data_IF_963790509173
#
_entry.id   IF_963790509173
#
_cell.length_a   1.000
_cell.length_b   1.000
_cell.length_c   1.000
_cell.angle_alpha   90.00
_cell.angle_beta   90.00
_cell.angle_gamma   90.00
#
_symmetry.space_group_name_H-M   'P 1'
#
loop_
_entity.id
_entity.type
_entity.pdbx_description
1 polymer ?
#
# COMPACT_ATOMS: atom_id res chain seq x y z
N UNK A 1 29.40 9.77 23.84
CA UNK A 1 29.49 8.08 23.61
C UNK A 1 29.03 7.11 24.43
N UNK A 2 27.70 6.92 24.47
CA UNK A 2 27.43 5.32 25.49
C UNK A 2 28.65 4.26 25.58
N UNK A 3 29.53 3.66 26.40
CA UNK A 3 30.32 3.43 27.00
C UNK A 3 29.89 1.35 26.61
N UNK A 4 30.16 0.73 25.60
CA UNK A 4 30.39 -0.47 24.77
C UNK A 4 29.86 -1.59 25.68
N UNK A 5 29.81 -1.47 27.21
CA UNK A 5 29.03 -2.53 28.00
C UNK A 5 27.59 -2.39 28.10
N UNK A 6 26.69 -1.08 27.58
CA UNK A 6 25.32 -1.19 28.29
C UNK A 6 24.74 -1.90 26.95
N UNK A 7 25.11 -1.94 25.77
CA UNK A 7 24.47 -2.61 24.83
C UNK A 7 24.36 -4.24 24.24
N UNK A 8 25.24 -4.79 25.18
CA UNK A 8 25.52 -6.32 25.20
C UNK A 8 24.48 -6.87 24.67
N UNK A 9 23.69 -7.65 24.18
CA UNK A 9 22.43 -8.72 24.44
C UNK A 9 21.01 -8.27 24.02
N UNK A 10 21.34 -6.38 23.77
CA UNK A 10 19.69 -5.80 23.35
C UNK A 10 19.82 -6.21 22.53
N UNK A 11 18.23 -5.92 22.14
CA UNK A 11 17.94 -5.61 20.59
C UNK A 11 16.86 -4.67 20.62
N UNK A 12 16.90 -3.70 19.25
CA UNK A 12 15.60 -2.92 19.18
C UNK A 12 14.65 -3.57 18.30
N UNK A 13 13.30 -3.98 19.05
CA UNK A 13 12.59 -4.80 18.75
C UNK A 13 11.23 -3.68 17.76
N UNK A 14 11.22 -4.49 16.61
CA UNK A 14 10.25 -3.94 15.67
C UNK A 14 8.91 -4.97 15.33
N UNK A 15 7.86 -4.87 15.55
CA UNK A 15 6.67 -5.86 15.37
C UNK A 15 6.54 -5.56 13.80
N UNK A 16 6.53 -6.96 13.01
CA UNK A 16 6.10 -6.83 11.26
C UNK A 16 5.16 -7.20 11.51
N UNK A 17 3.90 -7.17 10.45
CA UNK A 17 2.58 -7.82 10.50
C UNK A 17 1.98 -7.78 8.89
N UNK A 18 2.44 -9.10 8.13
CA UNK A 18 2.14 -9.51 6.85
C UNK A 18 1.44 -10.22 6.48
N UNK A 19 1.02 -10.30 5.08
CA UNK A 19 -0.20 -11.36 4.51
C UNK A 19 1.01 -11.95 3.43
N UNK A 20 1.78 -12.84 4.23
CA UNK A 20 2.92 -14.00 3.71
C UNK A 20 1.78 -15.33 3.10
N UNK A 21 0.61 -15.65 3.39
CA UNK A 21 -0.09 -16.72 2.28
C UNK A 21 -1.59 -15.82 2.20
N UNK A 22 -2.15 -17.13 1.30
CA UNK A 22 -3.38 -16.33 0.91
C UNK A 22 -3.03 -15.37 0.13
N UNK A 23 -4.81 -14.74 -0.27
CA UNK A 23 -4.84 -13.56 -1.26
C UNK A 23 -4.01 -12.45 -1.39
N UNK A 24 -3.25 -12.45 -0.08
CA UNK A 24 -2.59 -11.00 0.33
C UNK A 24 -0.75 -11.16 -0.45
N UNK A 25 -0.24 -12.71 -0.37
CA UNK A 25 0.77 -13.18 -0.70
C UNK A 25 1.57 -12.19 -1.34
N UNK A 26 1.62 -11.50 -2.33
CA UNK A 26 2.07 -11.05 -3.35
C UNK A 26 2.40 -10.00 -2.37
N UNK A 27 1.49 -9.23 -1.73
CA UNK A 27 2.16 -7.62 -1.19
C UNK A 27 2.76 -8.22 0.09
N UNK A 28 2.54 -9.42 0.47
CA UNK A 28 3.01 -9.29 1.66
C UNK A 28 4.82 -9.75 1.67
N UNK A 29 5.13 -10.72 1.02
CA UNK A 29 6.52 -11.62 0.90
C UNK A 29 7.15 -10.19 0.33
N UNK A 30 6.65 -9.35 -0.61
CA UNK A 30 7.61 -8.03 -1.11
C UNK A 30 7.82 -6.93 0.05
N UNK A 31 6.53 -6.86 0.80
CA UNK A 31 7.04 -6.27 1.99
C UNK A 31 8.03 -6.89 2.30
N UNK A 32 7.85 -8.02 2.92
CA UNK A 32 9.11 -8.65 4.18
C UNK A 32 10.33 -8.19 2.98
N UNK A 33 10.67 -8.58 1.75
CA UNK A 33 11.89 -8.14 1.42
C UNK A 33 12.29 -6.74 1.15
N UNK A 34 11.46 -6.10 1.41
CA UNK A 34 12.07 -4.44 1.44
C UNK A 34 12.18 -3.92 2.87
N UNK A 35 11.91 -4.65 4.03
CA UNK A 35 11.63 -4.42 5.28
C UNK A 35 12.83 -4.96 5.46
N UNK A 36 13.50 -6.45 5.43
CA UNK A 36 14.39 -6.60 5.69
C UNK A 36 15.76 -6.41 5.13
N UNK A 37 15.51 -6.15 3.90
CA UNK A 37 16.84 -5.14 3.34
C UNK A 37 17.27 -4.30 4.21
N UNK A 38 16.07 -3.31 4.25
CA UNK A 38 15.97 -1.93 5.23
C UNK A 38 17.03 -2.74 6.84
N UNK A 39 16.44 -3.50 7.21
CA UNK A 39 16.88 -3.55 8.62
C UNK A 39 18.90 -4.43 8.59
N UNK A 40 18.56 -4.87 7.13
CA UNK A 40 20.41 -5.04 7.22
C UNK A 40 20.79 -4.15 6.54
N UNK A 41 20.67 -2.86 6.08
CA UNK A 41 20.96 -2.08 6.09
C UNK A 41 21.70 -1.14 7.23
N UNK A 42 20.44 -0.80 8.13
CA UNK A 42 20.70 -0.10 9.00
C UNK A 42 21.39 -1.07 10.18
N UNK A 43 21.59 -2.15 10.38
CA UNK A 43 22.55 -2.89 11.52
C UNK A 43 23.88 -2.83 11.26
N UNK A 44 23.85 -2.75 9.72
CA UNK A 44 25.48 -2.70 9.16
C UNK A 44 26.08 -1.66 9.37
N UNK A 45 24.96 -0.87 9.17
CA UNK A 45 25.70 1.13 9.66
C UNK A 45 25.55 1.47 10.73
N UNK A 46 25.39 -0.30 11.97
CA UNK A 46 25.82 0.26 13.71
C UNK A 46 24.73 -0.01 14.43
N UNK A 47 23.14 -0.52 13.63
CA UNK A 47 22.01 -0.50 14.27
C UNK A 47 21.25 1.61 15.25
N UNK A 48 20.53 1.13 15.97
CA UNK A 48 20.50 2.65 16.31
C UNK A 48 21.26 2.58 17.62
N UNK A 49 21.74 3.78 17.76
CA UNK A 49 23.01 4.31 19.05
C UNK A 49 23.48 2.75 19.41
N UNK A 50 24.05 1.80 18.81
CA UNK A 50 24.94 0.55 18.81
C UNK A 50 23.90 -0.29 18.52
N UNK A 51 22.38 -0.39 18.58
CA UNK A 51 21.85 -1.44 19.09
C UNK A 51 21.17 -1.68 17.94
N UNK A 52 20.96 -3.45 17.52
CA UNK A 52 21.02 -3.70 16.25
C UNK A 52 18.98 -3.84 16.47
N UNK A 53 18.78 -3.68 15.39
CA UNK A 53 17.39 -4.17 14.86
C UNK A 53 17.13 -5.51 15.28
N UNK A 54 15.87 -6.07 15.87
CA UNK A 54 15.24 -7.42 15.21
C UNK A 54 13.83 -7.26 15.26
N UNK A 55 12.91 -8.24 14.17
CA UNK A 55 12.22 -8.28 13.73
C UNK A 55 10.94 -9.53 14.06
N UNK A 56 10.22 -8.86 14.97
CA UNK A 56 9.16 -9.76 15.04
C UNK A 56 7.91 -9.98 14.58
N UNK A 57 7.96 -11.26 13.55
CA UNK A 57 7.38 -11.36 12.53
C UNK A 57 5.88 -12.25 12.54
N UNK A 58 4.96 -11.52 12.04
CA UNK A 58 3.78 -12.98 12.07
C UNK A 58 3.38 -12.57 10.50
N UNK A 59 2.75 -13.72 10.29
CA UNK A 59 1.66 -14.10 9.54
C UNK A 59 0.10 -13.91 9.44
N UNK A 60 -0.70 -13.14 9.10
CA UNK A 60 -2.06 -12.79 9.14
C UNK A 60 -2.72 -13.29 8.40
N UNK A 61 -2.53 -14.00 7.33
CA UNK A 61 -3.28 -14.90 6.66
C UNK A 61 -3.94 -13.73 5.32
N UNK A 62 -4.16 -12.57 5.91
CA UNK A 62 -5.25 -11.61 5.12
C UNK A 62 -6.45 -11.64 6.23
N UNK A 63 -6.47 -11.64 6.87
CA UNK A 63 -7.36 -12.50 7.92
C UNK A 63 -7.27 -11.35 9.23
N UNK A 64 -8.69 -10.83 9.40
CA UNK A 64 -9.01 -9.72 10.36
C UNK A 64 -9.00 -10.12 11.90
N UNK A 65 -9.24 -11.51 12.03
CA UNK A 65 -9.00 -12.29 13.44
C UNK A 65 -7.52 -12.61 14.07
N UNK A 66 -7.06 -13.11 12.89
CA UNK A 66 -5.51 -13.12 12.85
C UNK A 66 -4.77 -11.90 12.83
N UNK A 67 -4.95 -10.74 12.56
CA UNK A 67 -4.38 -9.22 13.11
C UNK A 67 -4.82 -8.80 14.18
N UNK A 68 -6.17 -9.22 14.60
CA UNK A 68 -6.78 -8.76 16.06
C UNK A 68 -5.77 -9.50 17.47
N UNK A 69 -5.27 -10.78 16.98
CA UNK A 69 -4.93 -11.59 17.53
C UNK A 69 -2.86 -11.37 17.81
N UNK A 70 -2.43 -11.25 16.74
CA UNK A 70 -1.21 -10.69 16.27
C UNK A 70 -0.63 -9.28 16.95
N UNK A 71 -1.89 -8.40 17.13
CA UNK A 71 -1.55 -6.84 17.38
C UNK A 71 -1.49 -6.84 18.89
N UNK A 72 -2.32 -7.54 19.60
CA UNK A 72 -2.62 -7.76 20.73
C UNK A 72 -0.91 -8.45 21.66
N UNK A 73 -0.44 -9.49 20.62
CA UNK A 73 0.66 -10.15 20.85
C UNK A 73 1.79 -9.53 21.02
N UNK A 74 1.69 -8.65 19.55
CA UNK A 74 2.90 -8.25 19.73
C UNK A 74 3.22 -6.61 20.79
N UNK A 75 1.95 -6.32 21.19
CA UNK A 75 1.73 -4.63 21.94
C UNK A 75 1.86 -5.38 23.34
N UNK A 76 1.97 -6.65 24.05
CA UNK A 76 1.72 -6.61 25.61
C UNK A 76 2.53 -7.89 25.81
N UNK A 77 2.71 -8.47 24.98
CA UNK A 77 3.90 -9.82 25.11
C UNK A 77 5.40 -10.26 24.43
N UNK A 78 5.03 -9.73 22.78
CA UNK A 78 6.33 -9.60 22.26
C UNK A 78 7.13 -7.86 23.32
N UNK A 79 6.16 -7.11 23.19
CA UNK A 79 6.74 -5.69 23.72
C UNK A 79 7.78 -5.36 23.20
N UNK A 80 6.90 -5.10 21.50
CA UNK A 80 7.90 -4.14 20.66
C UNK A 80 7.23 -3.06 20.74
N UNK A 81 8.83 -2.01 20.29
CA UNK A 81 8.24 -0.49 20.28
C UNK A 81 7.51 0.07 19.34
N UNK A 82 7.58 -0.33 17.45
CA UNK A 82 6.77 -0.04 16.85
C UNK A 82 6.45 -1.46 16.07
N UNK A 83 4.95 -1.10 15.38
CA UNK A 83 4.66 -2.40 14.86
C UNK A 83 4.50 -1.72 13.28
N UNK A 84 4.99 -2.48 11.79
CA UNK A 84 4.59 -2.49 10.88
C UNK A 84 4.14 -2.71 9.88
N UNK A 85 3.05 -2.39 9.27
CA UNK A 85 1.45 -3.07 8.78
C UNK A 85 0.20 -2.75 9.46
N UNK A 86 -0.40 -3.33 9.23
CA UNK A 86 -1.01 -4.64 8.11
C UNK A 86 -0.90 -3.78 7.09
N UNK A 87 -1.06 -5.07 6.43
CA UNK A 87 -1.12 -4.12 4.53
C UNK A 87 -2.44 -3.83 3.72
N UNK A 88 -3.54 -4.58 4.48
CA UNK A 88 -4.87 -4.58 4.31
C UNK A 88 -5.93 -4.00 4.97
N UNK A 89 -6.40 -2.81 4.26
CA UNK A 89 -7.11 -2.00 4.74
C UNK A 89 -8.48 -2.52 5.72
N UNK A 90 -8.94 -3.86 5.54
CA UNK A 90 -10.07 -4.33 6.57
C UNK A 90 -9.57 -4.63 8.00
N UNK A 91 -7.88 -5.16 7.69
CA UNK A 91 -7.58 -5.44 9.07
C UNK A 91 -7.02 -4.14 9.45
N UNK A 92 -6.43 -3.27 9.29
CA UNK A 92 -6.60 -2.16 9.56
C UNK A 92 -7.74 -1.62 10.36
N UNK A 93 -9.08 -1.73 9.85
CA UNK A 93 -10.54 -1.36 10.31
C UNK A 93 -10.50 -1.43 11.88
N UNK A 94 -10.27 -3.06 11.64
CA UNK A 94 -10.48 -3.76 13.21
C UNK A 94 -9.48 -3.91 14.20
N UNK A 95 -8.24 -3.42 13.48
CA UNK A 95 -6.69 -3.29 14.64
C UNK A 95 -6.60 -1.62 15.54
N UNK A 96 -6.97 -0.96 14.45
CA UNK A 96 -6.65 0.55 14.57
C UNK A 96 -7.37 1.08 16.22
N UNK A 97 -8.85 0.89 16.01
CA UNK A 97 -9.42 1.38 17.23
C UNK A 97 -8.72 0.46 18.71
N UNK A 98 -8.30 -0.45 18.72
CA UNK A 98 -7.16 -1.71 19.51
C UNK A 98 -6.14 -0.45 20.15
N UNK A 99 -5.54 0.40 19.43
CA UNK A 99 -4.25 0.94 19.75
C UNK A 99 -4.35 2.00 20.24
N UNK A 100 -5.59 2.74 20.90
CA UNK A 100 -5.85 3.83 21.85
C UNK A 100 -5.74 3.10 23.56
N UNK A 101 -6.16 1.58 23.29
CA UNK A 101 -5.66 0.78 24.52
C UNK A 101 -4.33 -0.16 24.74
N UNK A 102 -3.75 -0.31 23.60
CA UNK A 102 -2.11 -1.01 23.33
C UNK A 102 -1.19 0.15 23.74
N UNK A 103 -1.76 1.28 23.46
CA UNK A 103 -0.56 2.37 23.53
C UNK A 103 1.09 2.09 22.78
N UNK A 104 0.53 1.56 21.39
CA UNK A 104 2.00 1.03 20.24
C UNK A 104 1.70 1.41 19.17
N UNK A 105 3.05 2.27 18.67
CA UNK A 105 2.05 2.94 17.58
C UNK A 105 2.53 1.92 15.90
N UNK A 106 1.61 2.21 15.01
CA UNK A 106 1.23 1.35 13.96
C UNK A 106 1.63 2.10 12.40
N UNK A 107 2.30 1.66 11.72
CA UNK A 107 2.30 2.25 10.68
C UNK A 107 2.13 1.31 9.31
N UNK A 108 0.63 1.23 8.82
CA UNK A 108 0.27 0.20 7.81
C UNK A 108 1.57 0.98 6.15
N UNK A 109 2.19 0.26 5.64
CA UNK A 109 2.78 0.42 4.39
C UNK A 109 1.72 0.20 3.23
N UNK A 110 1.08 -0.08 3.05
CA UNK A 110 0.14 -0.22 1.83
C UNK A 110 -1.27 0.07 2.22
N UNK A 111 -1.87 0.39 3.24
CA UNK A 111 -3.87 0.39 3.29
C UNK A 111 -4.11 1.90 2.60
N UNK A 112 -4.84 1.51 1.96
CA UNK A 112 -5.56 3.03 1.22
C UNK A 112 -6.74 3.61 1.35
N UNK A 113 -7.51 2.95 1.75
CA UNK A 113 -8.99 3.19 2.19
C UNK A 113 -9.08 4.22 3.02
N UNK A 114 -9.69 5.58 2.91
CA UNK A 114 -9.73 6.47 3.24
C UNK A 114 -10.04 6.41 4.97
N UNK A 115 -9.85 7.00 5.78
CA UNK A 115 -10.50 7.62 7.22
C UNK A 115 -9.55 6.44 7.83
N UNK A 116 -8.73 5.62 7.56
CA UNK A 116 -8.48 4.67 8.78
C UNK A 116 -7.83 5.42 9.93
N UNK A 117 -6.73 5.90 9.68
CA UNK A 117 -5.98 6.75 10.21
C UNK A 117 -6.36 7.65 11.73
N UNK A 118 -8.03 7.95 10.68
CA UNK A 118 -8.76 8.87 12.40
C UNK A 118 -9.07 7.85 13.14
N UNK A 119 -9.29 6.43 13.36
CA UNK A 119 -9.49 5.49 14.15
C UNK A 119 -8.69 5.60 15.65
N UNK A 120 -7.82 5.88 15.54
CA UNK A 120 -6.43 5.59 16.47
C UNK A 120 -5.44 6.96 16.94
N UNK A 121 -5.13 7.75 17.42
CA UNK A 121 -3.73 8.52 17.72
C UNK A 121 -2.65 7.84 17.44
N UNK A 122 -2.69 6.70 17.43
CA UNK A 122 -1.60 5.82 17.11
C UNK A 122 -1.57 5.00 16.11
N UNK A 123 -2.63 5.18 15.33
CA UNK A 123 -2.46 4.70 13.41
C UNK A 123 -2.10 5.51 12.98
N UNK A 124 -0.95 4.96 11.53
CA UNK A 124 -0.38 5.95 10.92
C UNK A 124 -0.36 5.06 9.72
N UNK A 125 -0.55 5.57 8.53
CA UNK A 125 0.09 4.69 7.09
C UNK A 125 1.05 5.59 6.60
N UNK A 126 2.01 5.06 5.76
CA UNK A 126 3.18 5.42 4.64
C UNK A 126 2.61 5.32 3.21
N UNK A 127 0.99 6.32 2.98
CA UNK A 127 0.44 5.93 1.94
C UNK A 127 -0.76 6.68 2.05
N UNK A 128 -0.54 7.14 0.65
CA UNK A 128 -1.78 7.98 0.02
C UNK A 128 -3.48 7.73 0.42
N UNK A 129 -4.48 8.33 0.68
CA UNK A 129 -5.70 7.39 0.44
C UNK A 129 -6.09 7.22 -0.98
N UNK A 130 -6.88 6.45 -1.34
CA UNK A 130 -7.23 5.77 -2.60
C UNK A 130 -7.86 7.26 -3.38
N UNK A 131 -8.43 7.87 -2.65
CA UNK A 131 -9.08 9.18 -3.22
C UNK A 131 -8.74 9.83 -4.18
N UNK A 132 -7.20 10.03 -3.22
CA UNK A 132 -6.13 10.81 -3.50
C UNK A 132 -5.37 10.00 -4.86
N UNK A 133 -5.16 9.66 -4.54
CA UNK A 133 -4.03 8.69 -5.43
C UNK A 133 -5.26 8.48 -6.82
N UNK A 134 -6.50 8.37 -6.79
CA UNK A 134 -7.46 8.08 -8.28
C UNK A 134 -7.55 9.27 -8.64
N UNK A 135 -7.61 10.17 -7.84
CA UNK A 135 -8.31 11.76 -8.59
C UNK A 135 -7.34 12.39 -9.67
N UNK A 136 -5.92 12.25 -9.62
CA UNK A 136 -5.40 12.52 -10.70
C UNK A 136 -5.69 11.80 -12.10
N UNK A 137 -5.27 10.37 -11.44
CA UNK A 137 -5.36 9.54 -12.81
C UNK A 137 -6.76 9.39 -13.57
N UNK A 138 -8.15 9.64 -12.77
CA UNK A 138 -9.29 9.72 -13.36
C UNK A 138 -9.49 11.26 -14.42
N UNK A 139 -8.68 12.47 -14.28
CA UNK A 139 -8.82 13.57 -14.54
C UNK A 139 -8.48 13.23 -15.74
N UNK A 140 -6.98 12.63 -15.75
CA UNK A 140 -6.05 12.49 -16.75
C UNK A 140 -6.58 11.65 -18.20
N UNK A 141 -7.47 10.24 -17.46
CA UNK A 141 -8.03 9.00 -17.82
C UNK A 141 -9.14 9.74 -19.17
N UNK A 142 -9.85 10.80 -18.35
CA UNK A 142 -11.41 11.29 -18.67
C UNK A 142 -11.17 11.95 -19.93
N UNK A 143 -9.74 13.11 -20.04
CA UNK A 143 -9.25 13.99 -20.77
C UNK A 143 -9.45 13.21 -22.05
N UNK A 144 -7.85 12.30 -21.87
CA UNK A 144 -7.26 11.54 -23.42
C UNK A 144 -8.10 11.30 -23.70
N UNK A 145 -9.51 10.22 -23.31
CA UNK A 145 -10.51 9.24 -23.88
C UNK A 145 -11.27 9.72 -23.88
N UNK A 146 -11.91 11.74 -24.10
CA UNK A 146 -13.05 12.54 -23.78
C UNK A 146 -14.28 11.78 -23.26
N UNK A 147 -13.85 10.29 -22.14
CA UNK A 147 -14.90 9.76 -21.40
C UNK A 147 -16.17 10.80 -21.04
N UNK A 148 -17.67 10.82 -21.09
CA UNK A 148 -19.01 10.99 -20.97
C UNK A 148 -19.82 10.25 -19.55
N UNK A 149 -19.42 8.84 -19.98
CA UNK A 149 -20.45 7.79 -19.28
C UNK A 149 -20.00 6.84 -18.81
N UNK A 150 -19.49 5.77 -17.89
CA UNK A 150 -18.66 5.38 -17.23
C UNK A 150 -19.87 4.02 -16.73
N UNK A 151 -19.23 2.73 -16.85
CA UNK A 151 -19.44 1.58 -16.22
C UNK A 151 -18.50 1.65 -15.05
N UNK A 152 -18.96 1.21 -13.44
CA UNK A 152 -18.02 0.62 -12.53
C UNK A 152 -18.19 -0.71 -12.32
N UNK A 153 -17.05 -1.40 -12.17
CA UNK A 153 -17.39 -2.73 -11.60
C UNK A 153 -16.27 -2.94 -10.77
N UNK A 154 -16.69 -3.24 -9.52
CA UNK A 154 -16.01 -3.50 -8.52
C UNK A 154 -16.08 -4.61 -7.23
N UNK A 155 -14.96 -4.69 -6.61
CA UNK A 155 -14.95 -5.75 -5.38
C UNK A 155 -15.98 -5.49 -4.46
N UNK A 156 -17.16 -6.75 -3.64
CA UNK A 156 -17.81 -6.01 -2.86
C UNK A 156 -17.31 -6.43 -1.43
N UNK A 157 -16.16 -7.09 -1.03
CA UNK A 157 -15.87 -7.65 -0.07
C UNK A 157 -14.09 -7.06 0.35
N UNK A 158 -13.15 -6.67 -0.78
CA UNK A 158 -12.29 -6.09 -0.24
C UNK A 158 -12.38 -4.82 -0.14
N UNK A 159 -11.83 -4.33 1.04
CA UNK A 159 -12.52 -2.85 1.62
C UNK A 159 -11.88 -1.72 0.85
N UNK A 160 -10.89 -1.56 0.67
CA UNK A 160 -10.28 -0.77 -0.27
C UNK A 160 -10.98 -0.60 -2.04
N UNK A 161 -11.14 -1.70 -2.29
CA UNK A 161 -11.80 -2.03 -4.15
C UNK A 161 -13.20 -1.63 -3.64
N UNK A 162 -14.33 -1.87 -2.48
CA UNK A 162 -15.59 -1.49 -2.31
C UNK A 162 -15.65 0.01 -2.10
N UNK A 163 -14.48 0.55 -1.16
CA UNK A 163 -14.76 1.90 -1.20
C UNK A 163 -14.09 2.23 -2.72
N UNK A 164 -13.59 2.47 -3.23
CA UNK A 164 -13.08 2.44 -4.73
C UNK A 164 -14.60 2.62 -5.59
N UNK A 165 -15.03 1.87 -5.81
CA UNK A 165 -16.56 1.38 -6.35
C UNK A 165 -17.17 2.29 -6.22
N UNK A 166 -18.02 1.91 -4.50
CA UNK A 166 -19.38 2.47 -4.09
C UNK A 166 -19.09 4.27 -3.93
N UNK A 167 -17.67 4.43 -3.86
CA UNK A 167 -17.78 5.84 -3.22
C UNK A 167 -17.12 6.42 -3.63
N UNK A 168 -15.65 6.27 -4.11
CA UNK A 168 -14.08 7.49 -4.73
C UNK A 168 -14.72 7.46 -6.38
N UNK A 169 -14.64 6.46 -6.65
CA UNK A 169 -15.09 6.22 -8.16
C UNK A 169 -16.27 7.41 -8.66
N UNK A 170 -17.32 7.14 -8.27
CA UNK A 170 -18.48 7.66 -8.01
C UNK A 170 -18.46 9.74 -7.84
N UNK A 171 -17.88 9.64 -6.76
CA UNK A 171 -17.31 10.99 -6.73
C UNK A 171 -16.62 11.66 -7.46
N UNK A 172 -15.54 10.98 -8.15
CA UNK A 172 -14.54 11.49 -8.80
C UNK A 172 -15.02 11.23 -10.23
N UNK A 173 -15.81 10.75 -10.79
CA UNK A 173 -15.88 10.87 -12.04
C UNK A 173 -17.58 12.14 -11.98
N UNK A 174 -18.52 12.37 -11.06
CA UNK A 174 -18.86 13.75 -11.01
C UNK A 174 -18.67 14.62 -10.79
N UNK A 175 -17.12 14.93 -10.29
CA UNK A 175 -16.62 16.05 -10.28
C UNK A 175 -16.08 16.26 -11.65
N UNK A 176 -15.54 15.44 -12.78
CA UNK A 176 -14.96 15.42 -13.84
C UNK A 176 -16.49 15.74 -14.43
N UNK A 177 -17.72 15.29 -14.07
CA UNK A 177 -18.95 15.53 -15.09
C UNK A 177 -19.44 14.66 -15.74
N UNK A 178 -18.89 13.34 -15.50
CA UNK A 178 -18.94 11.99 -16.31
C UNK A 178 -20.59 11.22 -15.40
N UNK A 179 -21.05 10.81 -16.37
CA UNK A 179 -22.53 10.28 -15.83
C UNK A 179 -22.07 8.58 -15.52
N UNK A 180 -22.34 8.19 -14.25
CA UNK A 180 -22.43 6.60 -13.83
C UNK A 180 -23.36 6.34 -14.26
N UNK A 181 -23.42 5.02 -15.36
CA UNK A 181 -24.88 4.17 -16.40
C UNK A 181 -24.72 3.26 -14.99
N UNK A 182 -24.16 2.36 -14.63
CA UNK A 182 -24.26 1.70 -13.36
C UNK A 182 -23.09 1.06 -12.57
N UNK A 183 -23.49 0.74 -11.71
CA UNK A 183 -22.39 0.18 -11.00
C UNK A 183 -22.55 -1.33 -10.80
N UNK A 184 -21.82 -2.29 -11.28
CA UNK A 184 -21.74 -3.62 -11.22
C UNK A 184 -20.53 -4.26 -10.18
N UNK A 185 -21.78 -5.40 -9.46
CA UNK A 185 -20.30 -5.92 -8.26
C UNK A 185 -19.83 -7.45 -8.70
N UNK A 186 -18.75 -7.84 -7.98
CA UNK A 186 -18.35 -9.44 -7.89
C UNK A 186 -17.39 -9.32 -6.58
N UNK A 187 -17.82 -10.71 -6.25
CA UNK A 187 -16.98 -11.23 -4.25
C UNK A 187 -15.44 -11.38 -5.35
N UNK A 188 -14.80 -11.06 -4.28
CA UNK A 188 -13.39 -11.88 -4.19
C UNK A 188 -12.86 -12.80 -4.66
N UNK A 189 -13.34 -13.71 -5.13
CA UNK A 189 -13.00 -15.29 -5.31
C UNK A 189 -13.88 -15.42 -6.69
N UNK A 190 -15.00 -14.62 -7.28
CA UNK A 190 -15.24 -14.70 -8.57
C UNK A 190 -13.98 -14.83 -9.62
N UNK A 191 -14.05 -15.68 -10.50
CA UNK A 191 -13.35 -15.94 -11.63
C UNK A 191 -14.14 -15.67 -12.92
N UNK A 192 -15.41 -15.95 -13.31
CA UNK A 192 -16.26 -15.13 -14.28
C UNK A 192 -16.85 -14.22 -13.97
N UNK A 193 -16.48 -13.08 -15.03
CA UNK A 193 -17.35 -11.51 -15.18
C UNK A 193 -18.21 -11.71 -16.38
N UNK A 194 -18.75 -12.50 -17.00
CA UNK A 194 -19.19 -12.63 -18.54
C UNK A 194 -20.36 -11.78 -18.07
N UNK A 195 -21.08 -11.99 -16.93
CA UNK A 195 -22.65 -11.57 -16.80
C UNK A 195 -22.33 -9.82 -16.26
N UNK A 196 -21.15 -9.77 -15.74
CA UNK A 196 -21.02 -8.03 -15.32
C UNK A 196 -20.57 -7.03 -16.60
N UNK A 197 -19.84 -8.18 -17.49
CA UNK A 197 -18.98 -7.34 -19.11
C UNK A 197 -20.51 -7.44 -20.05
N UNK A 198 -21.03 -8.49 -19.96
CA UNK A 198 -22.48 -8.26 -21.19
C UNK A 198 -23.50 -6.91 -20.40
N UNK A 199 -23.73 -7.22 -19.20
CA UNK A 199 -24.39 -5.75 -18.81
C UNK A 199 -24.12 -4.40 -19.35
N UNK A 200 -22.24 -4.29 -19.17
CA UNK A 200 -21.59 -3.16 -19.51
C UNK A 200 -21.75 -2.64 -20.72
N UNK A 201 -21.75 -3.63 -21.55
CA UNK A 201 -21.41 -3.95 -23.24
C UNK A 201 -23.24 -3.05 -23.52
N UNK A 202 -24.12 -3.75 -22.70
CA UNK A 202 -25.57 -3.12 -23.35
C UNK A 202 -25.92 -1.67 -22.87
N UNK A 203 -25.03 -1.55 -22.20
CA UNK A 203 -25.13 0.25 -22.06
C UNK A 203 -24.51 0.84 -22.41
N UNK A 204 -23.59 0.64 -23.31
CA UNK A 204 -22.76 1.03 -24.11
C UNK A 204 -21.71 2.32 -23.36
N UNK A 205 -21.01 2.37 -22.71
CA UNK A 205 -20.07 3.24 -21.92
C UNK A 205 -18.65 4.23 -22.62
N UNK A 206 -18.50 5.11 -22.25
CA UNK A 206 -17.09 5.45 -23.12
C UNK A 206 -15.92 5.03 -22.35
N UNK A 207 -15.85 4.52 -21.25
CA UNK A 207 -15.11 3.83 -20.47
C UNK A 207 -15.46 3.10 -19.10
N UNK A 208 -14.79 2.11 -18.37
CA UNK A 208 -15.08 1.38 -16.96
C UNK A 208 -13.98 1.68 -16.26
N UNK A 209 -14.56 1.96 -15.27
CA UNK A 209 -13.72 2.41 -13.25
C UNK A 209 -13.55 0.82 -12.98
N UNK A 210 -12.77 0.66 -12.38
CA UNK A 210 -12.32 -0.62 -11.69
C UNK A 210 -12.15 -0.13 -9.98
N UNK A 211 -12.76 -0.62 -9.49
CA UNK A 211 -12.76 -0.91 -7.71
C UNK A 211 -12.36 -2.44 -7.78
N UNK A 212 -10.87 -2.42 -7.83
CA UNK A 212 -10.27 -4.15 -7.91
C UNK A 212 -8.94 -4.31 -7.67
N UNK A 213 -8.66 -5.16 -6.98
CA UNK A 213 -6.95 -5.92 -7.43
C UNK A 213 -6.98 -6.42 -8.87
N UNK A 214 -5.23 -6.50 -8.99
CA UNK A 214 -4.76 -6.80 -10.54
C UNK A 214 -5.20 -8.37 -10.93
N UNK A 215 -5.66 -9.08 -10.10
CA UNK A 215 -6.11 -10.83 -10.19
C UNK A 215 -7.27 -10.61 -10.81
N UNK A 216 -8.24 -9.64 -10.22
CA UNK A 216 -10.05 -9.32 -10.52
C UNK A 216 -9.97 -8.67 -12.16
N UNK A 217 -9.35 -7.51 -12.48
CA UNK A 217 -8.86 -6.43 -12.93
C UNK A 217 -8.45 -7.02 -13.98
N UNK A 218 -7.50 -7.87 -14.40
CA UNK A 218 -6.67 -8.70 -15.38
C UNK A 218 -8.46 -9.70 -16.03
N UNK A 219 -8.68 -10.10 -15.25
CA UNK A 219 -10.12 -11.35 -15.82
C UNK A 219 -10.81 -10.58 -15.95
N UNK A 220 -11.65 -9.36 -16.01
CA UNK A 220 -12.44 -8.37 -15.99
C UNK A 220 -12.33 -7.66 -17.35
N UNK A 221 -10.86 -7.19 -17.74
CA UNK A 221 -10.16 -7.34 -18.59
C UNK A 221 -10.21 -7.44 -19.78
N UNK A 222 -10.00 -9.10 -19.59
CA UNK A 222 -9.91 -9.86 -20.66
C UNK A 222 -11.24 -10.61 -21.25
N UNK A 223 -11.94 -10.55 -20.45
CA UNK A 223 -13.17 -11.13 -20.76
C UNK A 223 -14.19 -10.18 -21.55
N UNK A 224 -13.88 -8.50 -21.21
CA UNK A 224 -14.29 -7.77 -22.01
C UNK A 224 -13.64 -7.36 -23.20
N UNK A 225 -12.26 -7.74 -23.67
CA UNK A 225 -11.54 -7.92 -24.97
C UNK A 225 -12.44 -9.21 -25.61
N UNK A 226 -12.74 -10.16 -25.11
CA UNK A 226 -13.29 -11.55 -25.49
C UNK A 226 -14.79 -11.27 -25.61
N UNK A 227 -15.34 -10.16 -25.05
CA UNK A 227 -16.86 -9.59 -25.46
C UNK A 227 -16.76 -8.74 -26.62
N UNK A 228 -15.78 -8.58 -27.39
CA UNK A 228 -15.42 -7.27 -28.38
C UNK A 228 -15.86 -5.54 -27.82
N UNK A 229 -15.11 -5.63 -26.59
CA UNK A 229 -15.44 -4.11 -25.84
C UNK A 229 -13.97 -3.53 -25.87
N UNK A 230 -13.91 -2.94 -26.54
CA UNK A 230 -12.35 -1.65 -26.91
C UNK A 230 -12.17 -0.73 -25.67
N UNK A 231 -13.27 -0.26 -24.96
CA UNK A 231 -13.69 0.81 -23.88
C UNK A 231 -11.88 0.75 -23.11
N UNK A 232 -11.59 2.29 -22.65
CA UNK A 232 -10.29 2.31 -21.85
C UNK A 232 -10.96 1.90 -20.34
N UNK A 233 -10.20 1.12 -19.59
CA UNK A 233 -10.22 0.82 -18.01
C UNK A 233 -9.61 2.35 -17.28
N UNK A 234 -9.80 2.27 -16.12
CA UNK A 234 -9.16 3.15 -15.07
C UNK A 234 -9.35 2.41 -14.16
N UNK A 235 -8.08 1.88 -13.04
CA UNK A 235 -7.91 1.63 -11.60
C UNK A 235 -7.05 2.50 -10.15
N UNK A 236 -7.36 2.23 -9.29
CA UNK A 236 -6.24 2.60 -8.12
C UNK A 236 -4.79 1.94 -8.17
N UNK A 237 -4.48 1.88 -7.02
CA UNK A 237 -3.44 1.33 -7.02
C UNK A 237 -3.10 -0.61 -6.60
N UNK A 238 -3.63 -0.63 -6.41
CA UNK A 238 -4.15 -2.05 -5.97
C UNK A 238 -4.51 -3.34 -7.66
N UNK A 239 -5.08 -2.13 -8.91
CA UNK A 239 -5.26 -2.76 -9.99
C UNK A 239 -3.83 -2.34 -10.53
N UNK A 240 -3.25 -1.69 -10.12
CA UNK A 240 -1.80 -1.05 -11.15
C UNK A 240 -0.62 -2.24 -10.65
N UNK A 241 -0.90 -3.00 -9.81
CA UNK A 241 0.27 -3.92 -9.72
C UNK A 241 1.28 -4.24 -10.95
N UNK A 242 2.24 -4.69 -11.17
CA UNK A 242 3.28 -5.10 -11.88
C UNK A 242 2.32 -6.38 -12.48
N UNK A 243 1.81 -7.33 -11.61
CA UNK A 243 0.89 -8.91 -12.11
C UNK A 243 0.07 -8.43 -13.00
N UNK A 244 -0.68 -7.42 -12.94
CA UNK A 244 -1.87 -6.88 -13.45
C UNK A 244 -1.59 -7.11 -15.39
N UNK A 245 -0.43 -7.01 -15.75
CA UNK A 245 0.39 -6.99 -17.18
C UNK A 245 0.46 -8.37 -17.69
N UNK A 246 0.99 -9.21 -16.27
CA UNK A 246 1.41 -10.74 -16.33
C UNK A 246 0.67 -11.68 -16.67
N UNK A 247 -0.75 -11.17 -16.06
CA UNK A 247 -1.88 -11.86 -16.32
C UNK A 247 -2.74 -11.39 -17.52
N UNK A 248 -3.00 -9.91 -17.59
CA UNK A 248 -4.30 -9.66 -18.71
C UNK A 248 -3.30 -9.83 -19.95
N UNK A 249 -1.79 -9.57 -20.26
CA UNK A 249 -1.35 -9.36 -22.03
C UNK A 249 -1.34 -8.46 -22.42
N UNK A 250 -1.77 -8.62 -23.34
CA UNK A 250 -1.96 -7.53 -24.08
C UNK A 250 -3.45 -6.89 -24.36
N UNK A 251 -4.53 -7.92 -23.40
CA UNK A 251 -5.77 -7.21 -23.39
C UNK A 251 -5.66 -5.87 -22.15
N UNK A 252 -4.45 -5.53 -21.29
CA UNK A 252 -4.14 -4.51 -20.96
C UNK A 252 -4.04 -3.41 -20.90
N UNK A 253 -3.77 -3.61 -22.84
CA UNK A 253 -3.60 -2.27 -23.41
C UNK A 253 -4.22 -0.77 -22.90
N UNK A 254 -3.49 0.48 -22.77
CA UNK A 254 -4.55 1.83 -22.74
C UNK A 254 -5.41 2.09 -21.26
N UNK A 255 -5.07 1.04 -20.64
CA UNK A 255 -5.55 0.75 -19.26
C UNK A 255 -4.58 1.82 -18.46
N UNK A 256 -5.09 2.83 -17.71
CA UNK A 256 -5.01 4.09 -16.18
C UNK A 256 -4.88 3.37 -15.16
N UNK A 257 -3.64 3.64 -14.48
CA UNK A 257 -4.24 2.97 -13.33
C UNK A 257 -2.98 4.37 -12.37
N UNK A 258 -3.54 3.98 -10.84
CA UNK A 258 -2.28 4.85 -10.03
C UNK A 258 -1.44 3.88 -9.75
N UNK A 259 -0.26 4.46 -9.12
CA UNK A 259 0.78 3.85 -8.51
C UNK A 259 1.22 4.52 -6.64
N UNK A 260 1.74 3.92 -6.02
CA UNK A 260 2.16 4.69 -4.72
C UNK A 260 3.16 4.82 -4.88
N UNK A 261 4.20 4.07 -5.42
CA UNK A 261 5.65 4.23 -5.96
C UNK A 261 5.61 3.48 -7.04
N UNK A 262 6.82 4.55 -7.76
CA UNK A 262 6.98 4.42 -9.60
C UNK A 262 8.90 4.16 -9.49
N UNK A 263 8.65 2.39 -9.31
CA UNK A 263 10.28 2.00 -9.75
C UNK A 263 10.46 1.86 -10.88
N UNK A 264 10.52 2.51 -12.09
CA UNK A 264 10.96 2.69 -13.52
C UNK A 264 11.39 4.70 -12.80
N UNK A 265 11.37 5.19 -11.91
CA UNK A 265 12.07 6.27 -12.34
C UNK A 265 13.70 6.10 -12.57
N UNK A 266 14.20 6.93 -13.29
CA UNK A 266 15.17 6.61 -13.34
C UNK A 266 16.53 7.46 -13.01
N UNK A 267 15.97 8.03 -11.20
CA UNK A 267 16.85 8.32 -10.31
C UNK A 267 18.08 7.56 -9.73
N UNK A 268 18.99 7.55 -9.86
CA UNK A 268 20.06 6.93 -9.06
C UNK A 268 19.91 5.54 -8.19
N UNK A 269 19.30 6.83 -6.97
CA UNK A 269 19.22 6.33 -5.92
C UNK A 269 18.07 5.52 -5.65
N UNK A 270 16.88 5.29 -6.72
CA UNK A 270 15.80 4.22 -7.37
C UNK A 270 15.77 3.24 -7.70
N UNK A 271 16.76 3.31 -8.97
CA UNK A 271 17.32 2.29 -9.52
C UNK A 271 18.25 1.09 -8.52
N UNK A 272 18.83 2.26 -8.02
CA UNK A 272 20.02 1.27 -6.68
C UNK A 272 19.10 0.39 -6.02
N UNK A 273 18.07 1.43 -5.52
CA UNK A 273 17.27 0.75 -4.52
C UNK A 273 16.22 -0.49 -5.27
N UNK A 274 16.25 -0.98 -6.41
CA UNK A 274 15.12 -1.52 -7.69
C UNK A 274 16.28 -2.83 -7.38
N UNK A 275 17.21 -2.78 -8.13
CA UNK A 275 18.48 -3.61 -8.26
C UNK A 275 18.33 -4.52 -7.14
N UNK A 276 18.46 -3.97 -6.14
CA UNK A 276 18.61 -4.75 -4.58
C UNK A 276 17.42 -5.39 -4.43
N UNK A 277 16.12 -4.79 -4.61
CA UNK A 277 15.38 -5.89 -4.48
C UNK A 277 14.86 -6.75 -5.51
N UNK A 278 15.31 -6.85 -6.61
CA UNK A 278 15.25 -8.01 -7.79
C UNK A 278 15.87 -8.73 -7.57
N UNK A 279 17.77 -8.45 -6.89
CA UNK A 279 18.64 -9.29 -6.82
C UNK A 279 17.69 -10.57 -5.65
N UNK A 280 16.50 -10.22 -4.82
CA UNK A 280 16.05 -11.03 -3.59
C UNK A 280 15.22 -11.62 -4.37
N UNK A 281 14.47 -11.30 -5.28
CA UNK A 281 12.93 -11.66 -5.83
C UNK A 281 12.94 -12.54 -6.84
N UNK A 282 14.06 -12.89 -7.44
CA UNK A 282 14.04 -13.96 -8.60
C UNK A 282 14.10 -12.63 -10.38
N UNK A 283 14.65 -11.25 -9.85
CA UNK A 283 14.41 -10.87 -10.83
C UNK A 283 13.03 -9.93 -11.93
N UNK A 284 12.11 -10.23 -11.05
CA UNK A 284 10.46 -10.05 -11.23
C UNK A 284 10.31 -8.35 -10.52
N UNK A 285 9.52 -8.09 -11.46
CA UNK A 285 8.69 -6.78 -10.98
C UNK A 285 8.00 -7.22 -10.03
N UNK A 286 7.80 -5.79 -8.46
CA UNK A 286 7.28 -5.67 -7.80
C UNK A 286 6.31 -5.06 -7.39
N UNK A 287 5.51 -5.13 -6.40
CA UNK A 287 4.44 -4.04 -6.13
C UNK A 287 5.00 -3.03 -5.22
N UNK A 288 4.44 -2.10 -5.24
CA UNK A 288 4.71 -1.01 -3.87
C UNK A 288 4.79 -0.99 -2.01
N UNK A 289 4.21 -2.42 -2.00
CA UNK A 289 4.90 -2.63 -0.67
C UNK A 289 5.88 -2.76 0.00
N UNK A 290 6.80 -3.13 -1.59
CA UNK A 290 8.33 -3.53 -0.87
C UNK A 290 9.08 -1.99 -0.69
N UNK A 291 9.21 -1.05 -1.56
CA UNK A 291 9.63 0.45 -1.35
C UNK A 291 8.78 1.17 -0.48
N UNK A 292 7.63 1.20 -0.04
CA UNK A 292 6.52 1.57 0.89
C UNK A 292 7.06 1.12 2.62
N UNK A 293 7.08 -0.72 2.45
CA UNK A 293 7.90 -1.36 3.54
C UNK A 293 9.09 -0.93 4.04
N UNK A 294 10.21 -0.86 3.06
CA UNK A 294 11.53 -0.35 3.36
C UNK A 294 11.54 1.30 3.57
N UNK A 295 10.71 2.17 3.29
CA UNK A 295 10.75 3.08 4.11
C UNK A 295 9.91 3.45 5.34
N UNK A 296 9.00 2.55 5.75
CA UNK A 296 8.51 2.28 6.90
C UNK A 296 9.58 2.09 8.02
N UNK A 297 10.44 1.30 7.62
CA UNK A 297 11.47 1.04 8.49
C UNK A 297 12.67 1.91 8.93
N UNK A 298 12.83 2.26 7.28
CA UNK A 298 13.97 3.41 7.60
C UNK A 298 13.38 4.99 8.57
N UNK A 299 12.05 5.27 8.21
CA UNK A 299 11.65 6.64 8.53
C UNK A 299 11.16 6.28 10.67
N UNK A 300 11.33 4.52 10.54
CA UNK A 300 10.93 4.53 12.01
C UNK A 300 12.43 4.19 12.64
N UNK A 301 13.35 3.87 12.13
CA UNK A 301 14.96 4.13 12.51
C UNK A 301 15.57 5.17 12.42
N UNK A 302 15.37 6.18 11.93
CA UNK A 302 15.77 7.36 12.11
C UNK A 302 15.19 8.35 12.94
N UNK A 303 14.02 7.72 13.60
CA UNK A 303 13.22 8.47 14.35
C UNK A 303 13.44 7.74 15.40
N UNK A 304 13.81 6.86 15.82
CA UNK A 304 14.82 6.05 17.07
C UNK A 304 15.68 6.73 17.38
N UNK A 305 16.77 6.84 16.08
CA UNK A 305 18.23 7.36 16.21
C UNK A 305 18.27 8.77 16.45
N UNK A 306 17.16 9.66 16.52
CA UNK A 306 16.80 10.84 16.68
C UNK A 306 17.02 11.51 18.14
N UNK A 307 15.52 10.04 18.84
CA UNK A 307 15.24 10.24 19.68
C UNK A 307 15.85 9.37 21.08
N UNK A 308 17.07 8.72 20.52
CA UNK A 308 17.94 8.04 21.30
C UNK A 308 17.26 6.49 22.24
N UNK A 309 16.24 6.27 21.03
CA UNK A 309 15.14 5.20 21.59
C UNK A 309 16.67 3.74 21.13
N UNK A 310 16.79 3.16 22.46
CA UNK A 310 17.73 1.84 22.15
C UNK A 310 17.22 0.73 23.07
N UNK A 311 16.03 0.72 23.33
CA UNK A 311 15.14 -0.15 24.25
C UNK A 311 15.38 -0.73 25.36
N UNK A 312 15.76 0.46 26.34
CA UNK A 312 16.32 0.15 27.52
C UNK A 312 15.30 -0.39 28.70
N UNK A 313 15.36 -0.49 29.73
CA UNK A 313 14.28 -1.92 30.50
C UNK A 313 13.80 -0.53 31.10
N UNK A 314 12.33 -0.45 31.03
CA UNK A 314 11.69 0.59 31.53
C UNK A 314 11.08 1.86 30.94
N UNK A 315 11.58 1.84 29.71
CA UNK A 315 11.32 3.49 28.70
C UNK A 315 10.46 3.19 27.75
N UNK A 316 9.90 1.66 27.44
CA UNK A 316 9.04 1.17 26.55
C UNK A 316 7.59 1.91 26.03
N UNK A 317 6.88 2.33 27.03
CA UNK A 317 5.67 3.27 27.44
C UNK A 317 6.36 4.58 26.61
N UNK A 318 7.25 5.58 27.48
CA UNK A 318 8.07 6.33 27.03
C UNK A 318 8.58 6.42 25.39
N UNK A 319 9.38 5.47 25.21
CA UNK A 319 9.85 5.32 23.43
C UNK A 319 8.89 5.10 22.45
N UNK A 320 7.33 4.43 23.00
CA UNK A 320 6.18 4.68 22.01
C UNK A 320 6.19 5.68 21.45
N UNK A 321 5.93 6.60 22.99
CA UNK A 321 5.28 7.90 22.67
C UNK A 321 5.63 8.79 21.70
N UNK A 322 7.83 8.88 22.05
CA UNK A 322 8.81 9.37 20.92
C UNK A 322 8.68 8.88 19.60
N UNK A 323 8.37 7.81 19.31
CA UNK A 323 8.20 7.54 17.96
C UNK A 323 6.85 7.97 17.44
N UNK A 324 5.81 7.35 18.14
CA UNK A 324 4.34 8.37 17.79
C UNK A 324 4.56 9.69 17.04
N UNK A 325 4.90 10.54 17.99
CA UNK A 325 5.29 12.31 17.94
C UNK A 325 6.12 12.14 17.27
N UNK A 326 7.34 11.45 16.71
CA UNK A 326 8.16 11.74 15.13
C UNK A 326 7.37 11.67 14.27
N UNK A 327 6.75 10.56 13.90
CA UNK A 327 5.74 10.38 13.10
C UNK A 327 4.79 11.41 12.34
N UNK A 328 4.08 11.65 13.47
CA UNK A 328 3.07 12.77 13.37
C UNK A 328 3.82 14.00 13.03
N UNK A 329 4.89 14.08 13.41
CA UNK A 329 5.58 15.52 13.18
C UNK A 329 6.82 15.27 11.15
N UNK A 330 6.70 13.88 10.60
CA UNK A 330 7.38 13.87 9.26
C UNK A 330 7.28 14.99 8.40
N UNK A 331 8.13 15.46 7.77
CA UNK A 331 8.23 16.20 6.65
C UNK A 331 9.36 15.97 6.47
N UNK A 332 8.90 15.96 4.87
CA UNK A 332 9.57 15.49 3.50
C UNK A 332 10.68 14.95 3.74
N UNK A 333 10.38 13.49 4.23
CA UNK A 333 11.23 12.14 4.34
C UNK A 333 11.34 11.70 3.06
N UNK A 334 12.77 12.04 2.48
CA UNK A 334 13.33 11.68 1.37
C UNK A 334 13.60 9.76 0.98
N UNK A 335 11.99 9.36 0.74
CA UNK A 335 12.05 7.89 0.71
C UNK A 335 12.23 7.47 -0.84
N UNK A 336 12.50 5.79 -0.88
CA UNK A 336 12.61 5.16 -1.88
C UNK A 336 11.03 5.20 -2.86
N UNK A 337 10.29 5.49 -2.26
CA UNK A 337 8.58 5.68 -2.56
C UNK A 337 8.06 7.03 -2.61
N UNK A 338 9.68 7.82 -2.88
CA UNK A 338 8.81 9.36 -2.94
C UNK A 338 8.97 9.71 -1.35
N UNK A 339 9.08 10.92 -1.79
CA UNK A 339 9.24 11.96 -0.12
C UNK A 339 7.41 11.49 0.41
N UNK A 340 7.69 11.58 1.85
CA UNK A 340 6.90 10.95 2.65
C UNK A 340 6.22 12.30 3.68
N UNK A 341 5.47 13.34 3.53
CA UNK A 341 5.14 14.28 4.85
C UNK A 341 3.76 13.15 5.31
N UNK A 342 3.99 13.20 7.28
CA UNK A 342 2.66 12.95 7.70
C UNK A 342 1.54 13.91 7.78
N UNK A 343 -0.02 13.77 7.13
CA UNK A 343 -0.93 14.76 7.86
C UNK A 343 -1.16 14.95 9.40
N UNK A 344 -1.75 15.51 9.13
CA UNK A 344 -2.67 15.62 10.57
C UNK A 344 -3.34 14.57 11.59
N UNK A 345 -3.95 13.67 10.53
CA UNK A 345 -4.70 12.37 10.59
C UNK A 345 -3.63 11.35 10.57
N UNK A 346 -2.59 11.21 10.49
CA UNK A 346 -1.42 10.56 10.30
C UNK A 346 -1.64 9.77 9.04
N UNK A 347 -1.97 9.92 7.87
CA UNK A 347 -1.95 9.97 6.25
C UNK A 347 -0.42 10.15 6.08
N UNK A 348 0.39 9.34 5.44
CA UNK A 348 1.27 9.60 4.76
C UNK A 348 1.26 10.35 3.16
N UNK A 349 1.61 11.11 3.12
CA UNK A 349 1.55 11.96 1.54
C UNK A 349 3.38 11.57 0.71
N UNK A 350 3.03 11.25 -0.39
CA UNK A 350 4.37 11.51 -1.30
C UNK A 350 3.76 10.04 -2.65
N UNK A 351 4.36 9.83 -3.62
CA UNK A 351 5.13 8.92 -4.57
C UNK A 351 3.77 8.23 -5.67
N UNK A 352 2.67 9.33 -5.82
CA UNK A 352 1.54 8.88 -6.53
C UNK A 352 2.09 9.35 -7.87
N UNK A 353 1.73 8.30 -8.36
CA UNK A 353 2.02 8.81 -10.20
C UNK A 353 0.95 7.78 -11.42
N UNK A 354 0.82 8.44 -12.32
CA UNK A 354 -0.53 8.13 -12.88
C UNK A 354 -0.01 7.60 -14.23
N UNK A 355 -0.58 6.41 -14.32
CA UNK A 355 0.85 5.16 -15.03
C UNK A 355 -0.42 4.30 -16.24
N UNK A 356 -0.16 4.84 -17.40
CA UNK A 356 -0.66 4.19 -18.55
C UNK A 356 0.35 2.80 -18.87
N UNK A 357 -0.54 1.74 -19.51
CA UNK A 357 -0.26 0.75 -20.03
C UNK A 357 -0.27 0.75 -21.59
N UNK A 358 1.35 0.73 -22.00
CA UNK A 358 1.77 0.95 -23.52
C UNK A 358 3.00 0.23 -24.12
N UNK A 359 2.71 -0.58 -24.64
CA UNK A 359 3.35 -1.37 -25.59
C UNK A 359 3.83 -2.56 -24.56
N UNK A 360 2.75 -2.72 -23.91
CA UNK A 360 2.76 -3.92 -22.75
C UNK A 360 3.92 -3.42 -21.11
N UNK A 361 3.87 -2.16 -21.13
CA UNK A 361 5.09 -1.86 -19.88
C UNK A 361 3.98 -0.46 -19.04
N UNK A 362 3.98 -0.40 -17.60
CA UNK A 362 3.75 0.72 -17.30
C UNK A 362 4.54 1.78 -17.92
N UNK A 363 3.69 3.00 -18.41
CA UNK A 363 4.58 4.71 -18.65
C UNK A 363 4.14 5.79 -17.69
N UNK A 364 4.47 6.27 -17.03
CA UNK A 364 4.48 7.42 -16.49
C UNK A 364 4.03 8.47 -17.36
N UNK A 365 2.97 9.51 -17.41
CA UNK A 365 2.12 9.91 -18.21
C UNK A 365 1.87 11.31 -17.38
N UNK A 366 1.84 11.70 -15.99
CA UNK A 366 1.77 12.47 -15.27
C UNK A 366 2.71 13.57 -15.52
N UNK A 367 3.81 13.58 -16.35
CA UNK A 367 4.53 14.80 -17.29
C UNK A 367 3.40 16.02 -17.74
#
# INVERSE_FOLDING_TARGET
>A
LPTSADVSGRAVKIGVMYPLTGKGATWGNHAQIGIRLAVEEVNAAGGIGGVPIKLVEYDYQAKESEGITIINKLATRDNVLAVLGPCFSSVCEVIFPLLERLHTPVISYCSAKPGLSKLSDWAFRNSLTSDKQLAPVVSRWAKDYSVKKVVIIHDLEDAVSKAEGSKILPMLFKKEGIEVLDILTFRTEDTDYSAQITKAKSLNPDGIGLGSCYQNAAGIIKEARRQGLSQPFVGGACTGAPALIDLGGTATEGTYVSTAAWMDDPAAEIQAFVAKIKARNGNKGFPYSAPRGYDSLMITANCMNDNGITNKKGDLASDREKIKKCWANLKNYPGVSGATTMNEVGDGAGGNRVLKVIDGKYVDIAG
#
